data_IF_637888743838
#
_entry.id   IF_637888743838
#
_cell.length_a   1.000
_cell.length_b   1.000
_cell.length_c   1.000
_cell.angle_alpha   90.00
_cell.angle_beta   90.00
_cell.angle_gamma   90.00
#
_symmetry.space_group_name_H-M   'P 1'
#
loop_
_entity.id
_entity.type
_entity.pdbx_description
1 polymer ?
#
# COMPACT_ATOMS: atom_id res chain seq x y z
N UNK A 1 15.17 1.08 -18.77
CA UNK A 1 14.67 0.55 -17.43
C UNK A 1 13.32 0.64 -18.06
N UNK A 2 11.94 -0.20 -17.80
CA UNK A 2 10.69 0.08 -17.64
C UNK A 2 10.57 0.47 -16.23
N UNK A 3 10.65 1.49 -15.86
CA UNK A 3 10.45 1.69 -14.16
C UNK A 3 9.37 1.25 -13.43
N UNK A 4 9.56 0.33 -12.35
CA UNK A 4 8.80 -0.32 -11.63
C UNK A 4 8.09 0.76 -11.03
N UNK A 5 6.52 -0.20 -10.94
CA UNK A 5 5.09 1.10 -10.73
C UNK A 5 4.82 1.34 -9.07
N UNK A 6 5.98 1.41 -8.41
CA UNK A 6 6.19 1.83 -7.02
C UNK A 6 6.72 2.90 -7.23
N UNK A 7 5.94 4.01 -5.86
CA UNK A 7 5.71 4.86 -6.00
C UNK A 7 6.63 5.54 -4.41
N UNK A 8 7.95 6.28 -4.25
CA UNK A 8 8.44 6.57 -2.67
C UNK A 8 7.17 7.59 -2.65
N UNK A 9 6.83 7.00 -0.83
CA UNK A 9 6.03 7.92 -0.01
C UNK A 9 6.20 9.47 -0.06
N UNK A 10 6.96 9.76 0.52
CA UNK A 10 8.08 11.05 -0.09
C UNK A 10 7.78 11.67 -1.13
N UNK A 11 7.26 11.39 -2.40
CA UNK A 11 7.00 12.06 -3.49
C UNK A 11 5.55 12.16 -4.02
N UNK A 12 4.93 10.83 -3.36
CA UNK A 12 3.43 11.01 -3.86
C UNK A 12 2.67 10.03 -2.50
N UNK A 13 1.85 10.59 -2.35
CA UNK A 13 0.57 9.56 -1.58
C UNK A 13 -0.35 8.81 -2.67
N UNK A 14 -1.26 8.15 -2.24
CA UNK A 14 -2.08 7.07 -2.57
C UNK A 14 -3.07 7.88 -2.29
N UNK A 15 -4.32 7.62 -3.43
CA UNK A 15 -5.29 8.30 -2.73
C UNK A 15 -5.63 7.35 -1.59
N UNK A 16 -6.79 8.40 -0.88
CA UNK A 16 -7.29 7.70 0.30
C UNK A 16 -8.03 6.48 -0.04
N UNK A 17 -7.93 5.47 1.01
CA UNK A 17 -8.59 4.64 0.80
C UNK A 17 -8.30 3.22 -0.29
N UNK A 18 -7.85 3.94 -1.17
CA UNK A 18 -7.66 2.79 -2.80
C UNK A 18 -6.04 1.86 -1.71
N UNK A 19 -6.32 0.42 -2.55
CA UNK A 19 -6.16 -0.57 -1.76
C UNK A 19 -3.99 -0.31 -2.43
N UNK A 20 -3.69 -0.56 -1.50
CA UNK A 20 -1.80 -0.41 -2.43
C UNK A 20 -1.16 -1.88 -1.77
N UNK A 21 0.06 -2.23 -1.80
CA UNK A 21 0.97 -2.88 -1.42
C UNK A 21 2.37 -2.40 -0.35
N UNK A 22 3.15 -2.03 0.60
CA UNK A 22 3.96 -1.89 0.88
C UNK A 22 5.14 -1.95 1.10
N UNK A 23 5.96 -1.28 1.54
CA UNK A 23 7.40 -1.63 1.96
C UNK A 23 7.69 -1.23 3.21
N UNK A 24 7.27 -1.97 3.92
CA UNK A 24 7.55 -1.82 5.45
C UNK A 24 9.19 -2.19 5.92
N UNK A 25 9.76 -1.44 6.76
CA UNK A 25 11.18 -1.75 7.31
C UNK A 25 11.95 -2.26 6.36
N UNK A 26 12.08 -2.20 4.74
CA UNK A 26 12.26 -2.93 4.03
C UNK A 26 12.00 -4.41 3.30
N UNK A 27 10.84 -4.63 3.78
CA UNK A 27 10.34 -5.88 3.57
C UNK A 27 8.76 -5.53 3.01
N UNK A 28 8.74 -6.31 1.76
CA UNK A 28 6.90 -6.06 1.33
C UNK A 28 6.15 -6.78 1.77
N UNK A 29 4.92 -5.94 2.43
CA UNK A 29 4.08 -7.15 3.18
C UNK A 29 3.27 -8.02 2.95
N UNK A 30 2.94 -8.77 2.66
CA UNK A 30 1.98 -9.34 2.09
C UNK A 30 0.89 -9.53 2.33
N UNK A 31 0.08 -8.14 2.99
CA UNK A 31 -1.16 -8.10 3.13
C UNK A 31 -1.22 -6.55 2.68
N UNK A 32 -2.84 -6.30 1.83
CA UNK A 32 -3.09 -5.45 1.30
C UNK A 32 -3.48 -4.35 2.59
N UNK A 33 -2.93 -2.71 2.03
CA UNK A 33 -2.99 -2.01 3.18
C UNK A 33 -3.86 -0.82 2.46
N UNK A 34 -4.71 0.27 2.99
CA UNK A 34 -5.22 1.82 2.59
C UNK A 34 -4.59 2.50 3.55
N UNK A 35 -4.08 4.13 2.86
CA UNK A 35 -3.87 5.41 3.50
C UNK A 35 -5.04 5.83 3.51
N UNK A 36 -4.86 6.50 5.29
CA UNK A 36 -6.11 7.11 5.69
C UNK A 36 -6.04 7.50 7.31
N UNK A 37 -6.59 8.95 7.52
CA UNK A 37 -6.60 10.02 8.38
C UNK A 37 -6.82 9.37 10.02
N UNK A 38 -6.23 9.51 11.08
CA UNK A 38 -6.01 8.92 12.04
C UNK A 38 -6.09 9.99 13.29
N UNK A 39 -7.36 9.78 13.63
CA UNK A 39 -7.33 10.76 14.71
C UNK A 39 -8.01 12.79 14.59
N UNK A 40 -7.96 13.47 15.22
CA UNK A 40 -8.66 14.43 15.02
C UNK A 40 -7.26 15.57 14.75
N UNK A 41 -5.89 15.00 14.69
CA UNK A 41 -4.71 15.61 14.37
C UNK A 41 -4.67 15.51 13.19
N UNK A 42 -5.28 15.37 12.25
CA UNK A 42 -4.66 14.78 11.01
C UNK A 42 -3.67 13.96 10.55
N UNK A 43 -3.73 13.44 11.17
CA UNK A 43 -2.33 12.05 11.10
C UNK A 43 -2.93 11.13 10.05
N UNK A 44 -1.73 10.69 9.21
CA UNK A 44 -1.73 9.75 8.58
C UNK A 44 -1.41 8.03 8.81
N UNK A 45 -2.89 7.12 8.74
CA UNK A 45 -1.58 5.83 9.37
C UNK A 45 -2.01 5.20 8.12
N UNK A 46 -1.73 4.24 7.83
CA UNK A 46 -1.60 2.69 6.91
C UNK A 46 -2.51 1.73 7.36
N UNK A 47 -3.96 1.59 7.26
CA UNK A 47 -4.60 0.52 7.70
C UNK A 47 -4.52 -1.14 6.81
N UNK A 48 -4.49 -2.36 7.30
CA UNK A 48 -5.22 -3.05 6.95
C UNK A 48 -5.93 -3.49 6.12
N UNK A 49 -6.42 -3.97 4.73
CA UNK A 49 -7.55 -3.67 4.12
C UNK A 49 -8.74 -5.10 4.70
N UNK A 50 -7.77 -6.23 5.24
CA UNK A 50 -8.27 -7.59 5.10
C UNK A 50 -7.90 -7.90 6.65
N UNK A 51 -7.83 -6.61 7.77
CA UNK A 51 -6.94 -7.17 9.01
C UNK A 51 -7.59 -6.66 10.24
N UNK A 52 -7.58 -6.81 11.50
CA UNK A 52 -7.39 -6.19 12.50
C UNK A 52 -6.90 -5.02 12.42
N UNK A 53 -6.99 -3.37 13.54
CA UNK A 53 -6.60 -2.05 12.69
C UNK A 53 -5.20 -2.34 13.75
N UNK A 54 -5.60 -3.40 14.92
CA UNK A 54 -4.17 -3.21 15.98
C UNK A 54 -2.73 -3.25 14.70
N UNK A 55 -2.74 -4.01 13.44
CA UNK A 55 -1.80 -4.05 12.64
C UNK A 55 -1.15 -2.79 11.60
N UNK A 56 -2.13 -1.85 12.19
CA UNK A 56 -1.91 -0.60 11.30
C UNK A 56 -0.95 0.22 11.57
N UNK A 57 -0.11 0.26 10.25
CA UNK A 57 1.42 0.80 10.19
C UNK A 57 1.55 2.29 10.30
N UNK A 58 2.38 3.08 11.51
CA UNK A 58 2.64 4.56 11.39
C UNK A 58 3.01 4.72 10.19
N UNK A 59 2.63 6.09 9.36
CA UNK A 59 2.80 7.05 8.38
C UNK A 59 4.11 7.04 7.54
N UNK A 60 4.97 7.51 9.01
CA UNK A 60 6.71 7.44 8.79
C UNK A 60 7.49 5.81 8.41
N UNK A 61 6.80 5.32 8.69
CA UNK A 61 7.47 3.88 8.53
C UNK A 61 7.49 2.81 7.03
N UNK A 62 6.86 3.55 6.18
CA UNK A 62 6.44 3.00 4.63
C UNK A 62 7.28 3.63 3.64
N UNK A 63 8.41 3.26 3.43
CA UNK A 63 8.94 3.57 1.86
C UNK A 63 8.46 3.63 1.41
N UNK A 64 7.83 2.70 0.29
CA UNK A 64 7.43 2.85 -0.87
C UNK A 64 5.50 1.82 -0.66
N UNK A 65 5.14 2.35 -1.49
CA UNK A 65 3.86 1.36 -2.26
C UNK A 65 3.92 1.30 -3.79
N UNK A 66 3.19 0.17 -3.87
CA UNK A 66 1.65 0.55 -5.13
C UNK A 66 0.87 -0.02 -5.27
N UNK A 67 -0.11 0.64 -6.26
CA UNK A 67 -1.95 0.22 -6.32
C UNK A 67 -1.70 -1.32 -6.69
N UNK A 68 -2.75 -2.02 -5.70
CA UNK A 68 -3.10 -3.41 -6.14
C UNK A 68 -3.13 -3.96 -7.90
N UNK A 69 -3.81 -2.81 -8.59
CA UNK A 69 -4.06 -2.43 -10.03
C UNK A 69 -3.22 -2.33 -10.97
N UNK A 70 -1.83 -1.69 -10.33
CA UNK A 70 -0.81 -1.74 -11.06
C UNK A 70 0.31 -3.42 -11.02
N UNK A 71 -0.31 -4.35 -10.26
CA UNK A 71 0.24 -5.37 -10.12
C UNK A 71 0.21 -6.36 -11.37
N UNK A 72 0.60 -6.29 -12.01
CA UNK A 72 0.80 -7.76 -13.16
C UNK A 72 -0.33 -9.02 -12.46
N UNK A 73 -1.02 -9.06 -13.09
CA UNK A 73 -1.70 -9.56 -12.84
C UNK A 73 -1.41 -11.23 -13.66
N UNK A 74 -1.79 -12.60 -12.80
CA UNK A 74 -1.23 -13.75 -12.94
C UNK A 74 -1.41 -13.77 -14.50
N UNK A 75 -0.52 -14.17 -15.67
CA UNK A 75 -0.97 -14.83 -16.50
C UNK A 75 -2.46 -15.81 -16.78
N UNK A 76 -3.23 -15.46 -17.37
CA UNK A 76 -4.75 -15.59 -16.92
C UNK A 76 -4.74 -17.16 -18.01
N UNK A 77 -5.04 -18.13 -17.20
CA UNK A 77 -5.70 -19.18 -18.21
C UNK A 77 -6.40 -19.06 -19.37
N UNK A 78 -5.84 -19.84 -20.72
CA UNK A 78 -6.32 -19.51 -21.66
C UNK A 78 -7.56 -20.58 -21.63
N UNK A 79 -8.11 -19.82 -21.58
CA UNK A 79 -9.91 -20.73 -21.24
C UNK A 79 -10.01 -21.69 -19.71
N UNK A 80 -10.87 -21.38 -19.39
CA UNK A 80 -12.10 -22.79 -18.51
C UNK A 80 -12.92 -22.68 -19.90
#
# INVERSE_FOLDING_TARGET
>A
MQGTNWVKVSERLPETGEPVLLVYAGVIQHLTYFLSSYDYAESYRWFPYAGNMEFAIPFKCVSHWIYVKDLPLPPMPEGE
#
